data_IF_394049221164
#
_entry.id   IF_394049221164
#
_cell.length_a   1.000
_cell.length_b   1.000
_cell.length_c   1.000
_cell.angle_alpha   90.00
_cell.angle_beta   90.00
_cell.angle_gamma   90.00
#
_symmetry.space_group_name_H-M   'P 1'
#
loop_
_entity.id
_entity.type
_entity.pdbx_description
1 polymer ?
#
# COMPACT_ATOMS: atom_id res chain seq x y z
N UNK A 1 9.02 -31.25 -27.60
CA UNK A 1 10.35 -30.39 -26.66
C UNK A 1 10.06 -29.15 -27.02
N UNK A 2 10.09 -28.64 -28.31
CA UNK A 2 10.11 -27.22 -28.61
C UNK A 2 9.05 -26.22 -28.40
N UNK A 3 7.98 -27.15 -27.81
CA UNK A 3 6.31 -26.44 -27.53
C UNK A 3 6.92 -25.53 -26.23
N UNK A 4 7.40 -26.40 -25.31
CA UNK A 4 7.44 -26.63 -24.08
C UNK A 4 8.52 -25.18 -23.73
N UNK A 5 9.28 -24.83 -24.56
CA UNK A 5 10.85 -23.84 -24.14
C UNK A 5 9.96 -22.10 -24.79
N UNK A 6 9.53 -22.38 -26.18
CA UNK A 6 8.60 -21.13 -26.62
C UNK A 6 7.32 -20.66 -25.58
N UNK A 7 7.31 -21.07 -24.68
CA UNK A 7 6.01 -21.21 -23.53
C UNK A 7 6.62 -20.58 -22.56
N UNK A 8 7.70 -20.99 -21.56
CA UNK A 8 8.27 -20.80 -20.58
C UNK A 8 9.41 -18.80 -21.03
N UNK A 9 9.85 -19.12 -22.34
CA UNK A 9 10.29 -17.86 -22.97
C UNK A 9 9.46 -16.75 -23.03
N UNK A 10 8.18 -16.93 -23.69
CA UNK A 10 7.39 -16.04 -23.37
C UNK A 10 6.94 -15.51 -22.14
N UNK A 11 6.34 -16.10 -21.04
CA UNK A 11 6.15 -15.78 -19.43
C UNK A 11 7.07 -15.57 -19.35
N UNK A 12 8.41 -15.90 -18.83
CA UNK A 12 9.95 -14.86 -18.36
C UNK A 12 9.97 -13.49 -18.91
N UNK A 13 9.44 -13.27 -20.38
CA UNK A 13 9.69 -12.29 -20.82
C UNK A 13 8.48 -11.42 -20.58
N UNK A 14 7.27 -11.59 -20.46
CA UNK A 14 5.87 -10.69 -19.75
C UNK A 14 6.69 -10.74 -18.60
N UNK A 15 6.64 -11.67 -17.20
CA UNK A 15 7.18 -11.34 -15.88
C UNK A 15 8.17 -9.93 -16.27
N UNK A 16 9.16 -10.22 -16.77
CA UNK A 16 10.43 -9.12 -16.88
C UNK A 16 10.22 -8.01 -17.05
N UNK A 17 8.88 -7.56 -17.95
CA UNK A 17 7.90 -6.51 -18.48
C UNK A 17 7.43 -5.89 -17.53
N UNK A 18 6.77 -6.77 -17.10
CA UNK A 18 6.05 -6.65 -15.36
C UNK A 18 7.00 -5.91 -14.58
N UNK A 19 8.14 -6.80 -14.22
CA UNK A 19 8.79 -6.17 -13.19
C UNK A 19 9.63 -4.55 -13.32
N UNK A 20 10.26 -4.68 -14.43
CA UNK A 20 10.57 -3.36 -14.78
C UNK A 20 9.18 -2.26 -15.14
N UNK A 21 8.50 -2.25 -15.40
CA UNK A 21 6.98 -1.30 -15.82
C UNK A 21 6.59 -0.96 -13.86
N UNK A 22 6.45 -1.83 -12.99
CA UNK A 22 5.95 -1.87 -11.79
C UNK A 22 7.53 -1.03 -10.92
N UNK A 23 8.67 -1.02 -11.06
CA UNK A 23 9.38 -0.62 -10.52
C UNK A 23 9.61 0.73 -10.97
N UNK A 24 9.62 0.86 -12.63
CA UNK A 24 9.88 2.06 -12.69
C UNK A 24 8.44 3.16 -12.68
N UNK A 25 7.30 2.51 -12.62
CA UNK A 25 6.02 3.37 -11.85
C UNK A 25 6.45 3.80 -10.41
N UNK A 26 6.90 2.91 -9.64
CA UNK A 26 7.52 2.76 -8.15
C UNK A 26 8.10 4.39 -8.05
N UNK A 27 9.42 4.34 -8.86
CA UNK A 27 10.61 5.13 -9.07
C UNK A 27 10.35 6.67 -8.90
N UNK A 28 8.76 6.57 -10.14
CA UNK A 28 8.46 7.86 -10.54
C UNK A 28 7.57 8.52 -9.64
N UNK A 29 6.20 7.54 -8.61
CA UNK A 29 5.35 8.01 -7.90
C UNK A 29 6.47 8.10 -6.41
N UNK A 30 7.48 7.40 -6.29
CA UNK A 30 8.02 8.24 -4.99
C UNK A 30 8.78 9.48 -5.04
N UNK A 31 9.25 9.85 -6.67
CA UNK A 31 10.08 11.30 -6.22
C UNK A 31 9.13 11.64 -6.49
N UNK A 32 7.86 11.81 -7.31
CA UNK A 32 7.25 12.63 -7.37
C UNK A 32 6.01 13.01 -5.72
N UNK A 33 6.02 12.03 -5.28
CA UNK A 33 5.04 12.43 -3.86
C UNK A 33 6.01 12.51 -3.13
N UNK A 34 7.14 12.21 -3.06
CA UNK A 34 7.94 12.57 -2.06
C UNK A 34 8.77 13.65 -1.91
N UNK A 35 8.88 14.26 -2.94
CA UNK A 35 9.44 15.77 -3.19
C UNK A 35 7.63 16.65 -2.77
N UNK A 36 6.41 16.31 -3.19
CA UNK A 36 5.42 16.93 -3.18
C UNK A 36 5.26 17.37 -1.88
N UNK A 37 5.39 16.01 -0.67
CA UNK A 37 5.11 15.56 0.86
C UNK A 37 6.20 16.42 1.24
N UNK A 38 7.60 16.57 0.81
CA UNK A 38 8.75 17.26 1.59
C UNK A 38 8.39 18.49 1.50
N UNK A 39 7.93 19.55 0.35
CA UNK A 39 7.52 20.71 0.15
C UNK A 39 6.14 20.99 0.98
N UNK A 40 5.50 20.51 1.25
CA UNK A 40 4.25 20.37 1.73
C UNK A 40 4.60 20.56 3.41
N UNK A 41 5.64 19.81 3.90
CA UNK A 41 5.65 19.67 5.47
C UNK A 41 6.55 20.78 5.73
N UNK A 42 7.39 20.86 4.66
CA UNK A 42 8.38 22.15 5.50
C UNK A 42 7.66 23.22 5.92
N UNK A 43 6.83 23.79 4.79
CA UNK A 43 6.05 25.01 5.73
C UNK A 43 4.92 24.98 6.80
N UNK A 44 4.66 23.47 6.63
CA UNK A 44 3.31 23.28 8.13
C UNK A 44 3.94 23.66 9.05
N UNK A 45 3.18 23.88 10.26
CA UNK A 45 2.98 23.68 11.63
C UNK A 45 3.35 22.44 12.58
N UNK A 46 4.88 22.20 12.98
CA UNK A 46 4.47 20.66 13.51
C UNK A 46 3.55 20.04 14.34
N UNK A 47 2.40 20.25 14.34
CA UNK A 47 1.56 19.83 15.13
C UNK A 47 0.20 18.80 13.49
N UNK A 48 0.28 20.10 12.52
CA UNK A 48 -0.22 19.24 11.02
C UNK A 48 0.43 18.31 10.59
N UNK A 49 1.83 18.60 10.62
CA UNK A 49 2.85 17.99 10.07
C UNK A 49 3.10 16.84 10.39
N UNK A 50 2.58 16.40 11.60
CA UNK A 50 2.82 15.11 12.56
C UNK A 50 1.31 14.48 12.13
N UNK A 51 -0.08 15.49 11.97
CA UNK A 51 -1.17 14.69 11.68
C UNK A 51 -1.27 14.13 9.99
N UNK A 52 -0.44 14.82 9.41
CA UNK A 52 -0.41 14.32 7.87
C UNK A 52 0.72 12.96 7.83
N UNK A 53 1.75 13.06 8.52
CA UNK A 53 2.50 11.97 8.88
C UNK A 53 1.88 10.48 9.26
N UNK A 54 0.38 10.46 10.01
CA UNK A 54 -0.27 9.54 10.67
C UNK A 54 -1.33 9.19 9.83
N UNK A 55 -1.63 10.13 8.95
CA UNK A 55 -2.46 9.80 7.93
C UNK A 55 -1.67 8.66 6.26
N UNK A 56 -0.76 9.24 6.08
CA UNK A 56 0.13 8.85 4.99
C UNK A 56 0.69 7.09 5.82
N UNK A 57 1.61 7.07 6.92
CA UNK A 57 1.75 6.01 7.81
C UNK A 57 0.08 4.92 7.46
N UNK A 58 -1.05 5.18 8.01
CA UNK A 58 -2.47 4.88 8.02
C UNK A 58 -2.69 4.51 6.24
N UNK A 59 -2.63 5.01 6.27
CA UNK A 59 -2.87 4.71 4.18
C UNK A 59 -1.84 3.59 3.27
N UNK A 60 -0.49 3.83 4.14
CA UNK A 60 0.42 2.74 3.62
C UNK A 60 -0.07 1.29 4.82
N UNK A 61 -0.25 1.29 5.69
CA UNK A 61 -1.00 0.27 6.35
C UNK A 61 -2.36 -0.65 6.12
N UNK A 62 -3.41 0.08 5.51
CA UNK A 62 -4.61 -0.10 4.64
C UNK A 62 -4.18 -0.86 3.38
N UNK A 63 -3.20 0.10 2.36
CA UNK A 63 -3.27 -1.18 1.51
C UNK A 63 -2.42 -2.14 1.85
N UNK A 64 -1.09 -2.13 2.57
CA UNK A 64 -0.74 -3.21 2.81
C UNK A 64 -1.50 -4.65 3.60
N UNK A 65 -3.12 -4.41 4.48
CA UNK A 65 -3.86 -5.31 4.77
C UNK A 65 -4.54 -5.65 3.84
N UNK A 66 -5.08 -4.77 2.28
CA UNK A 66 -5.85 -5.02 1.44
C UNK A 66 -4.88 -6.29 0.32
N UNK A 67 -3.54 -5.91 0.23
CA UNK A 67 -2.27 -6.98 -0.33
C UNK A 67 -2.79 -8.28 0.62
N UNK A 68 -2.50 -8.05 1.58
CA UNK A 68 -2.72 -9.26 2.71
C UNK A 68 -4.10 -10.09 2.56
N UNK A 69 -5.07 -9.17 2.32
CA UNK A 69 -6.26 -10.04 2.69
C UNK A 69 -6.48 -10.30 1.43
N UNK A 70 -6.46 -10.01 -0.06
CA UNK A 70 -6.65 -10.33 -1.36
C UNK A 70 -5.68 -11.80 -1.27
N UNK A 71 -4.66 -12.15 -0.76
CA UNK A 71 -3.84 -13.08 -0.76
C UNK A 71 -4.30 -14.51 -0.46
N UNK A 72 -5.22 -14.23 0.87
CA UNK A 72 -5.67 -15.10 1.93
C UNK A 72 -6.89 -15.54 1.75
N UNK A 73 -7.48 -14.94 1.22
CA UNK A 73 -9.00 -14.79 0.69
C UNK A 73 -9.30 -16.14 0.13
N UNK A 74 -10.66 -16.80 0.68
CA UNK A 74 -10.77 -17.53 -0.04
C UNK A 74 -12.01 -17.51 -0.90
N UNK A 75 -11.48 -17.94 -2.08
CA UNK A 75 -12.63 -17.99 -3.13
C UNK A 75 -14.06 -18.13 -3.18
N UNK A 76 -13.89 -19.85 -2.65
CA UNK A 76 -15.03 -20.62 -2.51
C UNK A 76 -16.17 -19.89 -2.12
N UNK A 77 -15.99 -18.70 -0.96
CA UNK A 77 -17.07 -17.84 0.07
C UNK A 77 -17.57 -16.90 -0.87
N UNK A 78 -16.58 -16.60 -2.22
CA UNK A 78 -17.52 -15.83 -2.94
C UNK A 78 -17.81 -15.96 -4.06
N UNK A 79 -17.77 -17.25 -4.60
CA UNK A 79 -18.47 -17.96 -5.47
C UNK A 79 -20.29 -18.42 -4.79
N UNK A 80 -20.38 -18.44 -3.45
CA UNK A 80 -21.37 -18.51 -2.48
C UNK A 80 -22.47 -17.37 -2.76
N UNK A 81 -21.58 -15.97 -2.77
CA UNK A 81 -21.95 -14.65 -2.33
C UNK A 81 -22.31 -14.67 -3.85
N UNK A 82 -21.41 -14.90 -5.23
CA UNK A 82 -22.07 -14.66 -6.71
C UNK A 82 -23.68 -15.01 -7.22
N UNK A 83 -23.46 -16.71 -6.28
CA UNK A 83 -24.81 -17.15 -6.93
C UNK A 83 -26.01 -16.73 -6.12
N UNK A 84 -25.67 -15.87 -5.43
CA UNK A 84 -27.29 -15.24 -4.27
C UNK A 84 -27.18 -13.46 -4.82
N UNK A 85 -26.07 -13.05 -6.27
CA UNK A 85 -26.31 -11.86 -6.70
C UNK A 85 -25.94 -10.95 -5.95
N UNK A 86 -25.09 -11.09 -4.97
CA UNK A 86 -24.48 -10.22 -3.64
C UNK A 86 -23.60 -8.72 -4.30
N UNK A 87 -23.55 -7.83 -4.51
CA UNK A 87 -22.86 -6.64 -4.64
C UNK A 87 -20.82 -6.62 -4.65
N UNK A 88 -20.49 -6.75 -5.83
CA UNK A 88 -19.00 -6.93 -5.21
C UNK A 88 -18.70 -8.32 -5.21
N UNK A 89 -19.16 -9.36 -4.98
CA UNK A 89 -18.87 -11.01 -5.32
C UNK A 89 -18.19 -11.01 -6.66
N UNK A 90 -18.41 -10.74 -7.68
CA UNK A 90 -17.53 -11.06 -9.00
C UNK A 90 -16.27 -10.64 -9.39
N UNK A 91 -15.98 -8.96 -8.76
CA UNK A 91 -15.32 -8.27 -8.50
C UNK A 91 -14.02 -8.86 -7.27
N UNK A 92 -14.87 -9.45 -6.60
CA UNK A 92 -14.20 -10.35 -5.40
C UNK A 92 -13.37 -11.26 -5.75
N UNK A 93 -14.15 -12.12 -6.65
CA UNK A 93 -13.49 -13.21 -7.34
C UNK A 93 -12.41 -13.15 -8.21
N UNK A 94 -12.33 -11.73 -9.02
CA UNK A 94 -11.24 -11.62 -9.74
C UNK A 94 -10.09 -10.97 -9.36
N UNK A 95 -10.30 -10.35 -8.01
CA UNK A 95 -9.14 -10.05 -7.51
C UNK A 95 -8.40 -10.67 -6.95
N UNK A 96 -8.98 -12.07 -6.31
CA UNK A 96 -8.38 -13.21 -6.04
C UNK A 96 -7.70 -13.87 -6.99
N UNK A 97 -8.60 -14.23 -8.08
CA UNK A 97 -7.65 -14.70 -8.72
C UNK A 97 -6.19 -13.93 -9.57
N UNK A 98 -6.63 -12.58 -9.79
CA UNK A 98 -5.28 -11.56 -10.04
C UNK A 98 -3.95 -11.41 -8.71
N UNK A 99 -4.64 -11.99 -7.32
CA UNK A 99 -4.36 -11.85 -6.14
C UNK A 99 -2.58 -11.29 -6.03
N UNK A 100 -1.32 -11.81 -7.18
CA UNK A 100 -0.07 -11.67 -7.14
C UNK A 100 -0.07 -10.22 -7.64
N UNK A 101 -0.96 -9.70 -8.54
CA UNK A 101 -0.98 -8.60 -9.03
C UNK A 101 -1.70 -7.56 -8.45
N UNK A 102 -2.79 -7.73 -7.99
CA UNK A 102 -3.18 -6.90 -6.38
C UNK A 102 -2.29 -6.39 -5.50
N UNK A 103 -1.67 -7.74 -5.15
CA UNK A 103 -1.18 -7.57 -4.31
C UNK A 103 0.27 -6.70 -4.32
N UNK A 104 0.91 -7.19 -5.54
CA UNK A 104 2.12 -6.07 -5.84
C UNK A 104 1.55 -4.59 -5.63
N UNK A 105 0.81 -4.21 -6.41
CA UNK A 105 0.55 -2.78 -6.60
C UNK A 105 -0.06 -2.02 -5.47
N UNK A 106 -1.24 -3.00 -4.44
CA UNK A 106 -0.94 -2.51 -2.87
C UNK A 106 0.21 -2.30 -1.73
N UNK A 107 0.99 -3.15 -1.76
CA UNK A 107 2.38 -3.25 -1.10
C UNK A 107 3.47 -2.71 -1.44
N UNK A 108 3.33 -3.31 -2.72
CA UNK A 108 5.08 -2.86 -3.11
C UNK A 108 4.91 -1.36 -3.68
N UNK A 109 3.86 -1.41 -4.80
CA UNK A 109 3.97 0.28 -5.11
C UNK A 109 2.98 1.53 -4.23
N UNK A 110 2.08 1.33 -3.55
CA UNK A 110 1.28 2.01 -2.71
C UNK A 110 1.68 2.02 -1.32
N UNK A 111 2.17 0.60 -0.70
CA UNK A 111 2.32 0.48 0.68
C UNK A 111 3.79 0.81 0.95
N UNK A 112 4.73 1.13 -0.04
CA UNK A 112 6.17 1.22 0.11
C UNK A 112 6.17 2.68 -0.13
N UNK A 113 5.70 3.27 -1.46
CA UNK A 113 5.84 4.53 -1.81
C UNK A 113 5.35 5.63 0.17
N UNK A 114 4.12 5.24 0.15
CA UNK A 114 4.00 5.56 1.64
C UNK A 114 4.79 5.69 2.54
N UNK A 115 5.53 4.11 2.66
CA UNK A 115 6.50 4.43 3.72
C UNK A 115 8.16 4.82 3.59
N UNK A 116 8.07 5.23 2.25
CA UNK A 116 8.86 6.21 1.77
C UNK A 116 8.76 7.75 1.97
N UNK A 117 7.63 8.06 1.97
CA UNK A 117 7.14 9.68 1.72
C UNK A 117 7.09 9.52 3.74
N UNK A 118 6.63 8.23 4.27
CA UNK A 118 6.83 8.46 5.86
C UNK A 118 8.30 9.06 6.72
N UNK A 119 9.11 8.26 6.50
CA UNK A 119 10.33 8.26 6.41
C UNK A 119 10.35 9.80 6.21
N UNK A 120 10.73 10.51 4.48
CA UNK A 120 10.49 11.63 4.45
C UNK A 120 10.72 12.13 5.45
N UNK A 121 9.21 12.83 5.52
CA UNK A 121 8.04 13.45 6.36
C UNK A 121 8.61 13.54 7.79
N UNK A 122 8.74 12.26 8.48
CA UNK A 122 9.56 11.82 9.88
C UNK A 122 10.42 12.43 10.11
N UNK A 123 11.79 12.42 9.19
CA UNK A 123 13.03 13.08 9.18
C UNK A 123 12.92 14.62 9.79
N UNK A 124 11.69 15.22 8.46
CA UNK A 124 11.55 16.80 8.72
C UNK A 124 11.27 17.27 9.95
N UNK A 125 10.24 16.42 10.23
CA UNK A 125 9.91 16.61 11.86
C UNK A 125 10.48 16.52 13.03
N UNK A 126 11.64 15.66 12.63
CA UNK A 126 12.44 15.43 14.48
C UNK A 126 13.21 16.52 13.61
N UNK A 127 13.98 16.66 12.16
CA UNK A 127 14.73 18.37 12.27
C UNK A 127 13.93 19.21 13.10
N UNK A 128 12.84 19.91 12.73
CA UNK A 128 12.18 20.88 12.98
C UNK A 128 11.80 20.84 14.59
N UNK A 129 11.53 19.47 15.60
CA UNK A 129 11.91 19.46 16.75
C UNK A 129 13.03 19.76 17.42
N UNK A 130 14.23 19.49 16.74
CA UNK A 130 15.75 19.39 16.91
C UNK A 130 16.06 20.70 17.18
N UNK A 131 15.99 21.58 15.84
CA UNK A 131 16.15 23.17 15.58
C UNK A 131 14.91 24.24 17.14
N UNK A 132 13.98 23.52 17.25
CA UNK A 132 12.93 24.40 17.68
C UNK A 132 13.58 24.44 19.68
N UNK A 133 14.01 23.00 19.50
CA UNK A 133 14.18 22.38 21.26
C UNK A 133 15.50 22.82 21.26
N UNK A 134 16.84 23.42 20.58
CA UNK A 134 17.88 23.41 20.82
C UNK A 134 18.51 21.80 20.90
N UNK A 135 17.59 21.03 20.13
CA UNK A 135 18.09 19.55 20.95
C UNK A 135 19.69 19.00 20.38
N UNK A 136 20.26 17.88 20.90
CA UNK A 136 21.27 17.72 20.30
C UNK A 136 21.01 16.82 18.76
N UNK A 137 21.78 16.76 18.18
CA UNK A 137 21.65 15.50 16.46
C UNK A 137 21.14 14.54 17.11
N UNK A 138 21.90 13.97 17.84
CA UNK A 138 21.47 12.60 18.51
C UNK A 138 19.62 11.82 18.62
N UNK A 139 19.18 13.62 19.00
CA UNK A 139 17.17 13.10 19.27
C UNK A 139 17.10 13.43 17.96
N UNK A 140 17.71 13.78 16.91
CA UNK A 140 17.09 13.68 15.42
C UNK A 140 16.76 12.02 14.96
N UNK A 141 17.96 11.66 15.28
CA UNK A 141 18.11 9.89 14.66
C UNK A 141 17.04 8.63 16.08
N UNK A 142 16.81 9.55 17.23
CA UNK A 142 15.92 8.74 18.00
C UNK A 142 14.07 8.73 17.45
N UNK A 143 14.28 10.28 17.32
CA UNK A 143 12.85 10.33 16.64
C UNK A 143 12.20 9.62 15.24
N UNK A 144 13.08 9.94 14.47
CA UNK A 144 13.52 9.01 12.76
C UNK A 144 12.90 7.81 13.28
N UNK A 145 14.02 7.10 14.30
CA UNK A 145 13.54 5.37 14.49
C UNK A 145 12.17 5.29 15.23
N UNK A 146 11.80 6.24 16.15
CA UNK A 146 10.37 6.06 16.65
C UNK A 146 9.48 6.28 15.72
N UNK A 147 9.41 7.19 14.25
CA UNK A 147 8.53 6.98 13.58
C UNK A 147 8.97 6.07 12.26
N UNK A 148 9.96 5.45 12.66
CA UNK A 148 9.84 3.81 11.76
C UNK A 148 9.46 2.54 12.45
N UNK A 149 9.53 2.95 13.58
CA UNK A 149 9.54 1.84 14.39
C UNK A 149 7.17 1.66 14.79
N UNK A 150 6.78 3.06 14.56
CA UNK A 150 5.85 2.99 14.49
C UNK A 150 5.01 2.91 13.28
N UNK A 151 5.72 3.16 12.20
CA UNK A 151 5.10 2.34 10.62
C UNK A 151 5.34 1.26 10.84
N UNK A 152 6.60 0.59 10.94
CA UNK A 152 6.82 -1.06 11.13
C UNK A 152 5.80 -1.92 11.88
N UNK A 153 5.77 -1.52 13.26
CA UNK A 153 4.72 -2.09 13.66
C UNK A 153 3.37 -1.96 13.72
N UNK A 154 3.11 -0.47 13.13
CA UNK A 154 1.68 -0.72 12.75
C UNK A 154 1.13 -2.01 11.42
N UNK A 155 1.98 -2.19 10.55
CA UNK A 155 2.15 -3.02 9.23
C UNK A 155 2.30 -4.28 9.93
N UNK A 156 3.02 -4.59 10.99
CA UNK A 156 3.09 -6.06 11.12
C UNK A 156 1.67 -6.21 11.39
N UNK A 157 1.30 -5.67 12.97
CA UNK A 157 0.14 -5.62 13.45
C UNK A 157 -1.44 -5.86 12.62
N UNK A 158 -1.29 -5.23 11.75
CA UNK A 158 -2.51 -4.92 10.59
C UNK A 158 -2.20 -6.27 9.38
N UNK A 159 -1.08 -6.78 9.73
CA UNK A 159 -1.33 -7.66 8.35
C UNK A 159 -1.51 -8.66 9.31
N UNK A 160 -1.45 -9.02 10.66
CA UNK A 160 -2.21 -10.31 11.50
C UNK A 160 -3.71 -10.46 11.46
N UNK A 161 -3.95 -9.31 11.39
CA UNK A 161 -5.95 -8.91 11.53
C UNK A 161 -6.33 -8.84 10.12
N UNK A 162 -5.59 -8.49 9.12
CA UNK A 162 -5.63 -8.74 7.25
C UNK A 162 -6.07 -10.29 7.60
N UNK A 163 -4.83 -11.15 7.89
CA UNK A 163 -5.09 -12.30 7.67
C UNK A 163 -6.14 -13.04 8.56
N UNK A 164 -6.58 -12.85 9.33
CA UNK A 164 -7.37 -13.88 10.10
C UNK A 164 -9.03 -13.15 9.72
N UNK A 165 -8.92 -11.96 8.89
CA UNK A 165 -9.78 -11.21 8.54
C UNK A 165 -9.82 -11.27 7.20
N UNK A 166 -9.25 -11.85 6.31
CA UNK A 166 -9.23 -11.83 5.10
C UNK A 166 -10.39 -11.64 3.94
N UNK A 167 -11.13 -12.56 4.19
CA UNK A 167 -12.66 -12.50 3.24
C UNK A 167 -13.71 -11.30 3.96
N UNK A 168 -13.81 -10.93 4.99
CA UNK A 168 -14.49 -9.56 5.24
C UNK A 168 -13.90 -8.33 4.63
N UNK A 169 -12.21 -8.23 4.55
CA UNK A 169 -11.76 -7.20 4.06
C UNK A 169 -11.60 -6.73 2.58
N UNK A 170 -12.01 -8.27 1.94
CA UNK A 170 -11.95 -8.32 0.65
C UNK A 170 -13.13 -7.65 0.07
N UNK A 171 -14.17 -8.56 1.31
CA UNK A 171 -15.58 -8.15 0.61
C UNK A 171 -16.10 -6.49 0.65
N UNK A 172 -15.52 -5.78 1.87
CA UNK A 172 -15.66 -4.17 2.19
C UNK A 172 -14.52 -3.78 0.95
N UNK A 173 -13.83 -4.05 0.52
CA UNK A 173 -13.39 -3.03 -0.15
C UNK A 173 -13.56 -3.14 -1.92
N UNK A 174 -14.09 -4.48 -2.13
CA UNK A 174 -14.72 -4.72 -3.57
C UNK A 174 -16.29 -3.82 -3.66
N UNK A 175 -16.98 -4.07 -2.35
CA UNK A 175 -18.42 -3.00 -2.28
C UNK A 175 -17.74 -1.37 -2.02
N UNK A 176 -16.66 -0.99 -1.97
CA UNK A 176 -16.18 0.80 -2.02
C UNK A 176 -15.87 0.83 -3.38
N UNK A 177 -14.79 -0.45 -4.09
CA UNK A 177 -14.34 -0.41 -5.71
C UNK A 177 -15.91 -0.48 -6.52
N UNK A 178 -16.77 -1.00 -6.09
CA UNK A 178 -17.91 -0.95 -6.80
C UNK A 178 -18.95 0.07 -6.92
N UNK A 179 -18.79 0.79 -5.45
CA UNK A 179 -19.57 2.04 -5.70
C UNK A 179 -18.59 3.22 -6.55
N UNK A 180 -17.68 2.91 -6.75
CA UNK A 180 -16.34 3.82 -7.71
C UNK A 180 -16.61 3.81 -9.26
N UNK A 181 -17.14 2.33 -9.40
CA UNK A 181 -17.07 1.47 -10.59
C UNK A 181 -18.50 1.89 -11.59
N UNK A 182 -19.81 1.69 -10.77
CA UNK A 182 -21.44 2.05 -10.85
C UNK A 182 -20.79 3.55 -11.63
N UNK A 183 -20.29 4.73 -11.30
CA UNK A 183 -20.01 5.74 -11.66
C UNK A 183 -19.62 6.13 -13.23
N UNK A 184 -18.84 4.82 -13.41
CA UNK A 184 -18.69 4.68 -15.29
C UNK A 184 -19.77 4.16 -16.42
N UNK A 185 -20.66 4.10 -15.96
CA UNK A 185 -21.23 2.93 -16.86
C UNK A 185 -23.17 4.00 -16.88
N UNK A 186 -22.84 5.01 -16.57
CA UNK A 186 -23.98 5.98 -16.61
C UNK A 186 -23.62 6.98 -17.64
#
# INVERSE_FOLDING_TARGET
MKSKDSKDEKDNNSTGKWVATVSLLSFILSIVFSFAATETVNVLPIPIAIIVLLLVIALGILFDMISMAVNYAEEKEFHSKASRKLDGAKTSIKLIRNAPKVSSICADVIGDVCGIISGAVGTIIALKITERYNLPINMQVIISALVASLTIGGKAQFKLVAQANSNKIVDRFTKVLGIFSFKKDK
#
